data_IF_006108130529
#
_entry.id   IF_006108130529
#
_cell.length_a   1.000
_cell.length_b   1.000
_cell.length_c   1.000
_cell.angle_alpha   90.00
_cell.angle_beta   90.00
_cell.angle_gamma   90.00
#
_symmetry.space_group_name_H-M   'P 1'
#
loop_
_entity.id
_entity.type
_entity.pdbx_description
1 polymer ?
#
# COMPACT_ATOMS: atom_id res chain seq x y z
N UNK A 1 -22.04 6.25 -13.81
CA UNK A 1 -21.10 5.79 -14.56
C UNK A 1 -19.50 5.20 -14.34
N UNK A 2 -18.89 5.48 -13.09
CA UNK A 2 -17.69 4.89 -12.88
C UNK A 2 -17.80 3.44 -12.45
N UNK A 3 -19.03 3.29 -11.78
CA UNK A 3 -18.98 1.81 -11.19
C UNK A 3 -19.10 0.90 -12.11
N UNK A 4 -19.88 1.22 -13.49
CA UNK A 4 -19.76 0.09 -15.09
C UNK A 4 -18.49 -0.01 -15.42
N UNK A 5 -18.02 1.08 -15.55
CA UNK A 5 -16.35 1.54 -15.77
C UNK A 5 -15.31 0.81 -15.31
N UNK A 6 -15.51 0.69 -14.08
CA UNK A 6 -14.80 -0.26 -13.20
C UNK A 6 -15.08 -1.83 -13.01
N UNK A 7 -16.58 -2.01 -13.35
CA UNK A 7 -16.88 -3.76 -13.04
C UNK A 7 -16.18 -3.85 -14.67
N UNK A 8 -16.61 -3.19 -15.94
CA UNK A 8 -15.93 -3.64 -17.05
C UNK A 8 -14.57 -3.76 -17.13
N UNK A 9 -13.74 -2.69 -16.90
CA UNK A 9 -12.25 -3.07 -16.52
C UNK A 9 -11.79 -4.65 -15.75
N UNK A 10 -12.53 -4.81 -14.60
CA UNK A 10 -12.38 -5.63 -14.34
C UNK A 10 -12.83 -7.22 -14.82
N UNK A 11 -13.71 -7.22 -15.68
CA UNK A 11 -14.26 -7.97 -16.61
C UNK A 11 -13.97 -8.12 -17.66
N UNK A 12 -13.04 -7.46 -18.34
CA UNK A 12 -12.49 -7.07 -19.09
C UNK A 12 -10.79 -7.54 -18.76
N UNK A 13 -10.10 -7.98 -17.64
CA UNK A 13 -9.22 -8.18 -17.46
C UNK A 13 -9.44 -10.25 -16.75
N UNK A 14 -10.42 -10.52 -16.97
CA UNK A 14 -10.62 -11.82 -16.90
C UNK A 14 -11.61 -12.33 -18.04
N UNK A 15 -10.93 -11.48 -19.45
CA UNK A 15 -11.85 -12.43 -20.57
C UNK A 15 -10.54 -12.91 -21.11
N UNK A 16 -10.46 -13.80 -21.39
CA UNK A 16 -9.82 -14.25 -22.23
C UNK A 16 -9.23 -13.81 -23.49
N UNK A 17 -7.86 -12.81 -23.60
CA UNK A 17 -7.75 -12.34 -24.58
C UNK A 17 -6.50 -12.79 -24.80
N UNK A 18 -6.53 -12.92 -25.96
CA UNK A 18 -5.68 -13.97 -26.97
C UNK A 18 -4.48 -13.20 -27.45
N UNK A 19 -3.41 -12.84 -25.99
CA UNK A 19 -2.07 -12.32 -26.04
C UNK A 19 -0.74 -13.09 -27.08
N UNK A 20 -1.08 -14.16 -27.19
CA UNK A 20 0.40 -15.20 -28.39
C UNK A 20 0.83 -15.83 -26.52
N UNK A 21 0.33 -15.19 -25.84
CA UNK A 21 1.39 -16.17 -24.69
C UNK A 21 0.73 -17.39 -24.13
N UNK A 22 1.87 -17.74 -23.89
CA UNK A 22 1.40 -19.35 -23.18
C UNK A 22 0.67 -19.12 -21.90
N UNK A 23 -0.26 -20.38 -21.53
CA UNK A 23 -0.66 -19.97 -20.01
C UNK A 23 0.09 -19.90 -19.26
N UNK A 24 1.47 -20.55 -18.77
CA UNK A 24 2.39 -20.56 -17.70
C UNK A 24 2.75 -19.04 -17.54
N UNK A 25 2.92 -18.26 -19.30
CA UNK A 25 3.52 -17.09 -18.97
C UNK A 25 2.24 -16.18 -18.72
N UNK A 26 0.91 -16.08 -18.92
CA UNK A 26 0.06 -15.61 -18.72
C UNK A 26 0.13 -15.52 -16.99
N UNK A 27 -0.61 -16.60 -16.61
CA UNK A 27 -0.44 -17.07 -14.79
C UNK A 27 0.99 -16.18 -13.97
N UNK A 28 2.09 -16.58 -14.59
CA UNK A 28 3.50 -15.84 -14.54
C UNK A 28 2.96 -14.26 -14.18
N UNK A 29 2.48 -13.73 -15.05
CA UNK A 29 2.52 -12.28 -15.54
C UNK A 29 1.52 -11.49 -14.48
N UNK A 30 0.08 -12.47 -14.57
CA UNK A 30 -1.12 -12.46 -13.30
C UNK A 30 -0.35 -12.61 -11.99
N UNK A 31 0.17 -13.54 -11.59
CA UNK A 31 0.65 -13.73 -10.10
C UNK A 31 1.74 -12.40 -10.07
N UNK A 32 2.52 -12.17 -11.08
CA UNK A 32 3.58 -11.01 -10.72
C UNK A 32 2.69 -9.80 -10.00
N UNK A 33 1.54 -8.94 -11.16
CA UNK A 33 0.97 -8.16 -10.85
C UNK A 33 0.54 -7.95 -9.60
N UNK A 34 -0.25 -9.62 -9.13
CA UNK A 34 -1.40 -9.76 -7.94
C UNK A 34 -0.19 -9.58 -6.65
N UNK A 35 0.96 -10.00 -6.88
CA UNK A 35 2.31 -10.09 -5.21
C UNK A 35 2.22 -8.52 -5.19
N UNK A 36 2.48 -7.79 -6.71
CA UNK A 36 2.78 -6.26 -6.21
C UNK A 36 2.19 -5.15 -5.76
N UNK A 37 0.77 -5.68 -6.31
CA UNK A 37 -0.62 -4.74 -5.59
C UNK A 37 -0.70 -5.30 -4.40
N UNK A 38 -0.21 -6.69 -3.84
CA UNK A 38 -0.84 -6.95 -2.56
C UNK A 38 0.35 -6.22 -2.04
N UNK A 39 1.26 -6.28 -1.99
CA UNK A 39 2.64 -5.85 -1.25
C UNK A 39 2.39 -4.08 -1.12
N UNK A 40 1.69 -3.58 -1.91
CA UNK A 40 1.34 -2.22 -2.23
C UNK A 40 0.49 -1.95 -1.12
N UNK A 41 -0.64 -2.72 -1.08
CA UNK A 41 -1.98 -2.38 -0.23
C UNK A 41 -1.33 -3.08 0.93
N UNK A 42 -0.83 -3.79 0.79
CA UNK A 42 -0.64 -4.18 2.33
C UNK A 42 0.36 -3.28 3.63
N UNK A 43 1.36 -2.95 2.79
CA UNK A 43 1.77 -1.26 3.33
C UNK A 43 0.98 -0.38 3.44
N UNK A 44 0.38 0.07 2.41
CA UNK A 44 -0.71 1.22 2.83
C UNK A 44 -1.97 1.13 4.13
N UNK A 45 -1.61 -0.03 4.57
CA UNK A 45 -2.72 -0.74 5.73
C UNK A 45 -2.42 -0.32 6.86
N UNK A 46 -0.91 -0.89 6.67
CA UNK A 46 -0.08 -0.11 7.41
C UNK A 46 0.24 0.79 8.27
N UNK A 47 0.98 1.82 6.87
CA UNK A 47 0.82 2.97 6.75
C UNK A 47 -0.32 3.64 8.11
N UNK A 48 -1.69 3.15 7.18
CA UNK A 48 -2.90 4.32 8.03
C UNK A 48 -2.72 3.70 9.22
N UNK A 49 -2.30 2.40 10.05
CA UNK A 49 -2.88 2.21 10.85
C UNK A 49 -1.75 2.61 12.22
N UNK A 50 -0.44 2.69 11.23
CA UNK A 50 0.96 3.17 12.47
C UNK A 50 0.39 4.68 12.75
N UNK A 51 -0.47 5.32 11.33
CA UNK A 51 -0.74 6.96 11.63
C UNK A 51 -2.05 6.83 12.36
N UNK A 52 -3.20 6.16 12.55
CA UNK A 52 -4.05 6.05 13.20
C UNK A 52 -3.72 5.95 15.36
N UNK A 53 -2.83 4.85 15.66
CA UNK A 53 -1.92 4.72 16.19
C UNK A 53 -1.34 5.77 16.94
N UNK A 54 -0.86 6.40 15.73
CA UNK A 54 0.05 7.85 16.17
C UNK A 54 -1.06 8.96 16.87
N UNK A 55 -1.98 9.03 16.32
CA UNK A 55 -2.90 10.61 16.36
C UNK A 55 -3.49 10.12 17.89
N UNK A 56 -4.34 8.69 17.82
CA UNK A 56 -4.91 8.09 19.11
C UNK A 56 -3.68 8.17 20.20
N UNK A 57 -2.82 7.88 20.03
CA UNK A 57 -1.76 7.57 21.22
C UNK A 57 -1.64 9.19 21.28
N UNK A 58 -0.92 10.24 20.76
CA UNK A 58 -0.97 11.68 20.96
C UNK A 58 -2.10 12.39 21.67
N UNK A 59 -3.23 12.24 20.84
CA UNK A 59 -4.22 12.93 21.31
C UNK A 59 -4.92 12.32 23.03
N UNK A 60 -4.36 11.05 23.55
CA UNK A 60 -4.53 10.71 24.63
C UNK A 60 -3.71 11.38 25.95
N UNK A 61 -1.97 11.21 25.62
CA UNK A 61 -1.27 11.64 26.00
C UNK A 61 -1.19 12.93 25.93
N UNK A 62 -1.07 13.73 25.30
CA UNK A 62 -0.55 15.19 24.67
C UNK A 62 1.02 14.99 24.51
N UNK A 63 1.38 13.92 24.52
CA UNK A 63 3.07 13.52 24.02
C UNK A 63 3.15 12.64 22.69
N UNK A 64 4.24 13.03 22.36
CA UNK A 64 4.98 12.37 20.97
C UNK A 64 5.00 10.75 21.81
N UNK A 65 5.10 9.90 20.60
CA UNK A 65 5.90 8.10 21.04
C UNK A 65 6.46 8.52 20.88
N UNK A 66 7.74 9.41 20.62
CA UNK A 66 8.94 9.62 20.34
C UNK A 66 9.41 10.62 21.78
N UNK A 67 8.78 10.45 22.65
CA UNK A 67 9.46 11.50 23.97
C UNK A 67 9.46 9.86 24.60
N UNK A 68 11.06 10.41 25.73
CA UNK A 68 11.51 9.32 26.43
C UNK A 68 10.26 8.69 27.27
N UNK A 69 10.28 7.60 27.23
CA UNK A 69 9.39 6.33 28.09
C UNK A 69 7.86 6.17 27.09
N UNK A 70 7.81 6.92 26.55
CA UNK A 70 6.24 6.86 25.71
C UNK A 70 5.92 6.02 24.60
N UNK A 71 7.13 5.08 23.98
CA UNK A 71 7.25 4.02 22.83
C UNK A 71 6.37 2.59 23.54
N UNK A 72 6.25 2.33 24.76
CA UNK A 72 5.68 0.94 25.27
C UNK A 72 4.20 1.52 25.02
N UNK A 73 4.00 2.55 25.85
CA UNK A 73 2.53 2.69 25.65
C UNK A 73 2.42 2.76 23.66
N UNK A 74 2.51 3.73 23.07
CA UNK A 74 2.04 3.57 21.93
C UNK A 74 2.36 2.13 20.96
N UNK A 75 3.00 0.99 21.38
CA UNK A 75 3.25 0.05 21.17
C UNK A 75 2.24 -1.21 21.45
N UNK A 76 1.36 -0.57 22.45
CA UNK A 76 -0.05 -1.04 23.20
C UNK A 76 -0.85 -0.62 21.95
N UNK A 77 -0.90 0.45 21.81
CA UNK A 77 -1.81 1.48 20.91
C UNK A 77 -2.12 0.60 19.54
N UNK A 78 -0.41 0.26 19.21
CA UNK A 78 -0.55 0.25 17.85
C UNK A 78 -0.45 -1.61 17.33
N UNK A 79 -0.93 -2.50 18.69
CA UNK A 79 -0.22 -3.96 18.77
C UNK A 79 -2.18 -4.21 18.15
N UNK A 80 -2.73 -3.74 19.48
CA UNK A 80 -4.58 -3.26 18.48
C UNK A 80 -5.05 -3.27 17.12
N UNK A 81 -3.97 -2.34 16.28
CA UNK A 81 -4.22 -2.08 15.05
C UNK A 81 -3.43 -3.79 14.35
N UNK A 82 -2.18 -3.69 14.58
CA UNK A 82 -1.49 -5.07 14.02
C UNK A 82 -2.76 -6.04 14.21
N UNK A 83 -3.54 -6.54 15.47
CA UNK A 83 -4.19 -7.45 15.44
C UNK A 83 -5.54 -7.13 14.52
N UNK A 84 -5.96 -6.22 14.23
CA UNK A 84 -6.84 -5.78 13.25
C UNK A 84 -6.63 -5.35 11.71
N UNK A 85 -5.02 -5.39 11.43
CA UNK A 85 -4.63 -5.80 10.11
C UNK A 85 -4.84 -7.49 9.97
N UNK A 86 -4.82 -8.03 10.70
CA UNK A 86 -5.00 -9.54 10.36
C UNK A 86 -5.79 -10.18 9.97
N UNK A 87 -7.19 -9.60 10.59
CA UNK A 87 -8.51 -10.15 10.32
C UNK A 87 -8.44 -9.32 9.05
N UNK A 88 -7.92 -8.11 8.24
CA UNK A 88 -8.40 -7.24 7.33
C UNK A 88 -7.62 -7.76 6.09
N UNK A 89 -6.85 -8.88 6.28
CA UNK A 89 -5.49 -9.70 5.22
C UNK A 89 -6.63 -10.14 4.63
N UNK A 90 -7.78 -11.26 4.33
CA UNK A 90 -8.61 -11.28 2.88
C UNK A 90 -8.86 -10.22 2.31
N UNK A 91 -9.62 -9.09 2.55
CA UNK A 91 -9.81 -8.13 2.14
C UNK A 91 -9.03 -7.06 1.43
N UNK A 92 -7.41 -7.13 1.62
CA UNK A 92 -6.64 -6.66 1.47
C UNK A 92 -6.62 -7.46 -0.03
N UNK A 93 -6.46 -8.71 0.50
CA UNK A 93 -6.05 -9.88 -1.14
C UNK A 93 -7.16 -9.39 -2.11
N UNK A 94 -8.62 -9.19 -1.85
CA UNK A 94 -9.59 -8.93 -2.68
C UNK A 94 -9.26 -7.61 -3.26
N UNK A 95 -8.81 -5.98 -2.45
CA UNK A 95 -8.28 -4.92 -2.87
C UNK A 95 -7.07 -4.51 -3.86
N UNK A 96 -5.62 -6.39 -3.64
CA UNK A 96 -4.74 -6.19 -4.86
C UNK A 96 -5.04 -6.97 -6.22
N UNK A 97 -6.29 -7.65 -5.66
CA UNK A 97 -6.83 -8.24 -7.25
C UNK A 97 -7.40 -7.02 -7.83
N UNK A 98 -8.13 -6.34 -7.54
CA UNK A 98 -8.86 -4.92 -8.23
C UNK A 98 -8.12 -4.06 -8.56
N UNK A 99 -6.94 -3.70 -8.03
CA UNK A 99 -6.09 -2.82 -8.24
C UNK A 99 -4.35 -3.03 -9.01
N UNK A 100 -4.56 -4.58 -8.81
CA UNK A 100 -3.36 -5.04 -10.56
C UNK A 100 -3.63 -4.63 -11.30
N UNK A 101 -4.73 -4.49 -12.04
CA UNK A 101 -4.91 -3.26 -13.67
C UNK A 101 -3.88 -2.62 -13.51
N UNK A 102 -3.99 -1.84 -12.31
CA UNK A 102 -3.36 0.05 -12.28
C UNK A 102 -1.90 -0.13 -12.08
N UNK A 103 -1.34 -1.30 -11.50
CA UNK A 103 0.04 -1.71 -11.37
C UNK A 103 0.14 -2.03 -12.55
N UNK A 104 0.16 -3.34 -13.66
CA UNK A 104 0.25 -3.50 -14.82
C UNK A 104 0.27 -2.29 -15.45
N UNK A 105 -0.53 -1.45 -15.95
CA UNK A 105 -0.26 0.04 -16.58
C UNK A 105 0.64 1.05 -16.04
N UNK A 106 0.90 0.62 -14.26
CA UNK A 106 1.88 1.88 -14.21
C UNK A 106 3.10 0.95 -14.66
N UNK A 107 3.44 -0.08 -14.67
CA UNK A 107 4.55 -1.03 -14.83
C UNK A 107 5.25 -0.75 -16.65
N UNK A 108 3.89 -1.13 -17.23
CA UNK A 108 3.79 -0.69 -18.55
C UNK A 108 4.47 1.68 -18.67
N UNK A 109 3.92 2.33 -17.99
CA UNK A 109 4.28 4.07 -18.50
C UNK A 109 5.77 3.64 -17.79
N UNK A 110 6.17 2.55 -16.48
CA UNK A 110 7.83 3.01 -16.32
C UNK A 110 9.00 1.99 -17.50
N UNK A 111 8.02 1.19 -18.24
CA UNK A 111 9.09 0.38 -18.99
C UNK A 111 8.47 1.78 -20.63
N UNK A 112 7.78 1.96 -20.92
CA UNK A 112 7.72 3.16 -21.90
C UNK A 112 8.55 4.35 -21.80
N UNK A 113 8.92 5.20 -20.51
CA UNK A 113 9.14 5.86 -20.31
C UNK A 113 10.97 5.72 -19.58
N UNK A 114 11.45 4.72 -19.72
CA UNK A 114 12.53 4.43 -19.01
C UNK A 114 12.97 3.63 -20.32
N UNK A 115 12.43 3.47 -21.15
CA UNK A 115 12.86 2.04 -22.34
C UNK A 115 13.27 1.05 -21.93
N UNK A 116 13.48 0.60 -20.67
CA UNK A 116 13.94 -0.68 -20.15
C UNK A 116 13.24 -1.69 -20.49
N UNK A 117 13.73 -2.98 -19.82
CA UNK A 117 13.05 -4.10 -20.16
C UNK A 117 11.92 -4.62 -19.22
N UNK A 118 10.87 -5.23 -19.07
CA UNK A 118 9.82 -5.21 -18.56
C UNK A 118 9.79 -6.05 -16.93
N UNK A 119 11.31 -6.71 -17.12
CA UNK A 119 11.83 -7.54 -15.38
C UNK A 119 12.25 -5.98 -14.55
N UNK A 120 12.70 -5.12 -15.34
CA UNK A 120 13.41 -3.74 -14.67
C UNK A 120 12.67 -3.12 -14.35
N UNK A 121 11.73 -3.02 -15.40
CA UNK A 121 10.54 -2.16 -15.06
C UNK A 121 9.76 -2.44 -13.68
N UNK A 122 9.42 -3.71 -13.78
CA UNK A 122 8.68 -4.06 -12.38
C UNK A 122 9.54 -4.01 -11.24
N UNK A 123 10.85 -3.95 -11.38
CA UNK A 123 11.70 -3.98 -10.27
C UNK A 123 11.91 -2.43 -9.75
N UNK A 124 11.89 -1.38 -10.56
CA UNK A 124 11.78 -0.01 -10.36
C UNK A 124 10.69 0.04 -9.93
N UNK A 125 9.42 -0.75 -10.28
CA UNK A 125 7.90 -0.51 -10.19
C UNK A 125 7.64 -0.80 -8.38
N UNK A 126 8.32 -1.83 -8.35
CA UNK A 126 8.33 -2.43 -7.34
C UNK A 126 8.83 -1.27 -6.05
N UNK A 127 10.30 -1.06 -6.50
CA UNK A 127 10.75 -0.43 -5.25
C UNK A 127 9.87 1.46 -5.16
N UNK A 128 9.77 2.40 -6.39
CA UNK A 128 9.04 3.32 -6.34
C UNK A 128 7.64 3.17 -5.34
N UNK A 129 7.05 2.16 -5.61
CA UNK A 129 5.68 1.86 -4.98
C UNK A 129 5.48 1.43 -3.30
N UNK A 130 6.43 0.12 -3.27
CA UNK A 130 6.28 -0.39 -1.86
C UNK A 130 7.43 0.48 -1.07
N UNK A 131 8.78 1.00 -1.59
CA UNK A 131 9.99 1.42 -0.64
C UNK A 131 9.56 3.29 -0.58
N UNK A 132 9.63 3.86 -1.75
CA UNK A 132 9.07 5.60 -1.79
C UNK A 132 8.23 5.69 -1.85
N UNK A 133 7.36 4.90 -2.12
CA UNK A 133 5.77 5.71 -1.79
C UNK A 133 5.09 4.93 -0.39
N UNK A 134 5.52 4.49 -0.05
CA UNK A 134 4.78 3.58 1.77
C UNK A 134 5.86 4.39 2.78
N UNK A 135 7.49 4.85 2.29
CA UNK A 135 7.87 5.70 3.40
C UNK A 135 7.37 7.06 3.41
N UNK A 136 7.14 7.43 2.30
CA UNK A 136 6.39 9.03 1.84
C UNK A 136 5.03 8.78 2.21
N UNK A 137 4.36 8.07 2.37
CA UNK A 137 2.74 7.88 2.83
C UNK A 137 3.11 7.83 4.35
N UNK A 138 3.70 6.99 4.79
CA UNK A 138 4.05 7.04 6.30
C UNK A 138 4.75 8.32 7.18
N UNK A 139 5.09 8.97 6.42
CA UNK A 139 5.79 10.04 6.90
C UNK A 139 4.65 11.36 6.84
N UNK A 140 3.91 11.39 5.36
CA UNK A 140 2.49 12.46 5.69
C UNK A 140 1.78 11.76 6.56
N UNK A 141 1.25 10.43 6.83
CA UNK A 141 0.57 10.05 7.92
C UNK A 141 0.87 10.11 9.18
N UNK A 142 2.14 10.25 10.03
CA UNK A 142 2.45 10.97 10.82
C UNK A 142 2.54 12.40 11.13
N UNK A 143 2.69 12.89 10.09
CA UNK A 143 2.86 14.23 10.02
C UNK A 143 1.32 14.66 10.22
N UNK A 144 0.70 14.48 9.55
CA UNK A 144 -0.83 14.81 9.62
C UNK A 144 -1.25 14.88 10.55
N UNK A 145 -1.20 13.68 11.49
CA UNK A 145 -1.60 12.44 12.57
C UNK A 145 -1.04 13.92 13.64
N UNK A 146 0.32 14.35 13.72
CA UNK A 146 0.80 14.65 14.80
C UNK A 146 0.10 16.44 14.54
N UNK A 147 -0.11 17.09 13.20
CA UNK A 147 -0.91 18.08 13.25
C UNK A 147 -2.01 18.08 13.64
N UNK A 148 -2.99 17.03 13.50
CA UNK A 148 -3.99 16.75 13.99
C UNK A 148 -4.40 16.76 15.36
N UNK A 149 -3.23 15.93 16.29
CA UNK A 149 -3.09 15.55 17.64
C UNK A 149 -2.52 17.43 18.12
N UNK A 150 -2.07 18.26 17.97
CA UNK A 150 -1.65 19.29 18.14
C UNK A 150 -0.26 19.04 18.91
N UNK A 151 0.12 17.95 18.68
CA UNK A 151 1.74 17.28 19.43
C UNK A 151 2.79 16.84 18.32
N UNK A 152 3.95 18.25 18.61
CA UNK A 152 5.04 18.15 17.99
C UNK A 152 5.21 16.62 17.83
N UNK A 153 5.89 16.43 16.78
CA UNK A 153 6.52 14.83 16.20
C UNK A 153 8.17 14.50 17.37
N UNK A 154 8.24 15.26 16.98
CA UNK A 154 9.78 15.34 17.65
C UNK A 154 9.42 16.40 18.77
N UNK A 155 9.35 15.51 20.27
CA UNK A 155 9.78 15.65 21.88
C UNK A 155 10.86 16.70 21.62
N UNK A 156 11.09 17.80 22.43
CA UNK A 156 12.57 18.70 23.02
C UNK A 156 12.55 17.65 24.06
#
# INVERSE_FOLDING_TARGET
>A
MAEKKFINNIKSYFKPVDDGLTFRERLGKMGLAAVLSYGWVSNMSYCVSVSLAWFIFSKQTGKSPLAPGQWKGFLAVYAGFFVFNNIVRPLRLAVAVGVSPKFDAFVKRVQDKLQVGKPLAVTITVILANVVGTISFMCFGIFLASILAGVPIWAK
#
